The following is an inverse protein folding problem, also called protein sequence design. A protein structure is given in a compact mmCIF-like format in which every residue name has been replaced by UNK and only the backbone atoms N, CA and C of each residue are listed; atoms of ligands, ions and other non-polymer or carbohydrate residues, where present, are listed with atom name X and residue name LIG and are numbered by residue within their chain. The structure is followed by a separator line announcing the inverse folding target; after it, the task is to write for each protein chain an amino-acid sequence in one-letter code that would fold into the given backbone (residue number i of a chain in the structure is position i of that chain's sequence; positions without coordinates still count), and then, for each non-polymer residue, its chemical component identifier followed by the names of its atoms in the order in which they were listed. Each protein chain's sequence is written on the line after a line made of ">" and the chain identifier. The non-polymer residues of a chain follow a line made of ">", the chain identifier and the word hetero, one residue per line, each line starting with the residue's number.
data_IF_677724369104
#
_entry.id   IF_677724369104
#
_cell.length_a   1.000
_cell.length_b   1.000
_cell.length_c   1.000
_cell.angle_alpha   90.00
_cell.angle_beta   90.00
_cell.angle_gamma   90.00
#
_symmetry.space_group_name_H-M   'P 1'
#
loop_
_entity.id
_entity.type
_entity.pdbx_description
1 polymer ?
#
# COMPACT_ATOMS: atom_id res chain seq x y z
N UNK A 1 28.36 -4.58 -36.32
CA UNK A 1 26.95 -3.92 -36.55
C UNK A 1 26.39 -3.60 -35.29
N UNK A 2 26.45 -2.19 -35.25
CA UNK A 2 25.13 -2.09 -34.30
C UNK A 2 23.86 -1.53 -34.40
N UNK A 3 23.15 -1.76 -34.30
CA UNK A 3 21.82 -1.49 -33.69
C UNK A 3 21.21 0.02 -33.43
N UNK A 4 21.40 0.92 -33.55
CA UNK A 4 20.75 2.07 -32.97
C UNK A 4 18.95 1.76 -32.64
N UNK A 5 19.04 0.90 -31.91
CA UNK A 5 17.42 1.39 -31.22
C UNK A 5 17.44 2.72 -31.27
N UNK A 6 16.62 3.65 -31.92
CA UNK A 6 16.02 4.90 -31.55
C UNK A 6 14.93 5.07 -30.29
N UNK A 7 14.75 5.62 -29.63
CA UNK A 7 13.69 5.71 -28.14
C UNK A 7 12.58 5.54 -28.61
N UNK A 8 11.57 5.07 -28.43
CA UNK A 8 10.65 4.73 -29.13
C UNK A 8 9.66 5.80 -27.98
N UNK A 9 9.07 6.62 -28.40
CA UNK A 9 8.14 7.65 -27.50
C UNK A 9 7.38 6.48 -26.89
N UNK A 10 7.86 5.92 -25.52
CA UNK A 10 6.24 5.68 -25.33
C UNK A 10 5.31 6.68 -24.88
N UNK A 11 4.18 6.62 -25.66
CA UNK A 11 3.05 7.34 -25.36
C UNK A 11 2.66 7.54 -23.80
N UNK A 12 2.62 8.61 -23.43
CA UNK A 12 2.69 8.98 -22.20
C UNK A 12 1.49 7.81 -21.39
N UNK A 13 2.14 6.96 -20.79
CA UNK A 13 1.30 5.81 -19.75
C UNK A 13 -0.01 6.37 -19.33
N UNK A 14 -1.38 6.13 -19.96
CA UNK A 14 -2.36 6.34 -19.25
C UNK A 14 -2.70 6.20 -17.54
N UNK A 15 -1.74 5.20 -17.46
CA UNK A 15 -1.48 5.47 -15.57
C UNK A 15 -0.87 6.40 -15.19
N UNK A 16 -1.69 6.70 -14.33
CA UNK A 16 -1.34 7.92 -13.08
C UNK A 16 0.34 7.46 -12.56
N UNK A 17 1.25 8.63 -12.71
CA UNK A 17 2.32 8.18 -12.34
C UNK A 17 2.64 8.99 -10.62
N UNK A 18 2.58 7.26 -9.96
CA UNK A 18 2.80 7.08 -8.33
C UNK A 18 4.00 7.23 -7.92
N UNK A 19 4.26 8.45 -7.14
CA UNK A 19 5.28 8.62 -6.21
C UNK A 19 5.37 7.45 -5.27
N UNK A 20 6.24 6.54 -5.02
CA UNK A 20 6.61 5.59 -3.88
C UNK A 20 6.97 5.96 -2.68
N UNK A 21 6.92 5.75 -1.58
CA UNK A 21 7.15 6.21 -0.40
C UNK A 21 7.29 4.99 0.71
N UNK A 22 8.41 4.37 0.75
CA UNK A 22 8.56 3.41 2.15
C UNK A 22 9.19 4.08 3.18
N UNK A 23 7.81 3.84 4.52
CA UNK A 23 8.55 3.82 5.78
C UNK A 23 7.90 3.15 7.10
N UNK A 24 9.24 3.14 8.15
CA UNK A 24 8.49 1.92 9.07
C UNK A 24 7.28 2.35 9.62
N UNK A 25 6.80 1.61 10.46
CA UNK A 25 5.45 1.80 10.91
C UNK A 25 5.88 3.34 12.50
N UNK A 26 6.48 3.14 12.95
CA UNK A 26 7.64 3.65 13.73
C UNK A 26 7.38 5.30 13.15
N UNK A 27 7.38 5.38 12.14
CA UNK A 27 7.66 6.99 11.56
C UNK A 27 5.77 7.34 11.28
N UNK A 28 5.24 6.84 11.21
CA UNK A 28 3.98 7.31 10.81
C UNK A 28 3.13 8.01 11.96
N UNK A 29 2.67 9.79 12.04
CA UNK A 29 2.19 10.34 12.37
C UNK A 29 0.40 9.76 12.35
N UNK A 30 -0.22 10.44 13.15
CA UNK A 30 -1.89 10.13 13.35
C UNK A 30 -2.53 10.66 12.40
N UNK A 31 -1.82 11.39 11.39
CA UNK A 31 -2.40 11.87 10.34
C UNK A 31 -2.23 11.08 9.10
N UNK A 32 -0.69 10.55 9.18
CA UNK A 32 -0.94 9.27 8.09
C UNK A 32 -1.56 7.88 7.81
N UNK A 33 -1.53 7.71 9.83
CA UNK A 33 -2.77 6.92 10.16
C UNK A 33 -4.58 7.14 9.54
N UNK A 34 -4.32 8.51 9.91
CA UNK A 34 -5.96 8.93 9.50
C UNK A 34 -6.08 7.94 7.94
N UNK A 35 -5.40 8.78 7.13
CA UNK A 35 -5.04 8.80 5.29
C UNK A 35 -5.26 7.58 5.55
N UNK A 36 -4.77 6.48 5.64
CA UNK A 36 -4.53 4.99 4.99
C UNK A 36 -5.64 4.41 5.66
N UNK A 37 -6.66 4.73 6.87
CA UNK A 37 -7.44 4.44 7.44
C UNK A 37 -8.80 4.92 6.40
N UNK A 38 -8.92 6.42 5.39
CA UNK A 38 -9.87 6.63 4.88
C UNK A 38 -9.08 5.42 3.80
N UNK A 39 -8.49 5.41 3.02
CA UNK A 39 -8.21 4.91 2.13
C UNK A 39 -8.33 3.35 2.02
N UNK A 40 -8.42 2.49 3.21
CA UNK A 40 -8.66 1.10 3.02
C UNK A 40 -10.17 1.20 3.52
N UNK A 41 -11.04 2.40 3.82
CA UNK A 41 -12.63 2.27 3.82
C UNK A 41 -12.89 2.56 2.55
N UNK A 42 -12.41 3.19 1.79
CA UNK A 42 -12.61 3.55 0.52
C UNK A 42 -12.55 2.30 -0.51
N UNK A 43 -10.90 2.01 0.29
CA UNK A 43 -10.61 0.68 -0.77
C UNK A 43 -12.13 -1.21 -1.01
N UNK A 44 -11.77 -0.82 0.77
CA UNK A 44 -12.73 -2.41 1.55
C UNK A 44 -13.98 -2.05 1.20
N UNK A 45 -15.02 -1.05 1.51
CA UNK A 45 -15.61 -1.14 1.58
C UNK A 45 -16.56 -1.07 0.84
N UNK A 46 -16.64 -0.92 -0.44
CA UNK A 46 -17.52 -1.51 -1.96
C UNK A 46 -17.34 -3.33 -2.07
N UNK A 47 -16.79 -3.77 -1.60
CA UNK A 47 -16.71 -5.10 -1.20
C UNK A 47 -17.46 -5.88 0.08
N UNK A 48 -17.96 -4.75 1.06
CA UNK A 48 -18.39 -4.99 2.30
C UNK A 48 -18.39 -4.06 3.36
N UNK A 49 -19.77 -3.48 3.96
CA UNK A 49 -19.80 -2.85 5.15
C UNK A 49 -18.90 -3.55 6.11
N UNK A 50 -18.65 -4.29 6.62
CA UNK A 50 -17.89 -5.64 7.34
C UNK A 50 -16.61 -4.94 7.13
N UNK A 51 -15.96 -5.05 6.16
CA UNK A 51 -14.54 -4.95 5.37
C UNK A 51 -13.86 -3.65 6.15
N UNK A 52 -15.01 -2.49 5.36
CA UNK A 52 -14.55 -1.28 6.08
C UNK A 52 -14.65 -0.85 7.81
N UNK A 53 -15.21 -1.93 8.37
CA UNK A 53 -15.68 -1.46 9.86
C UNK A 53 -13.82 -1.45 10.61
N UNK A 54 -13.02 -2.64 10.71
CA UNK A 54 -11.82 -1.95 10.94
C UNK A 54 -11.21 -1.23 11.13
N UNK A 55 -11.16 -0.16 9.69
CA UNK A 55 -10.52 0.88 9.30
C UNK A 55 -11.36 2.27 10.10
N UNK A 56 -12.80 1.97 10.82
CA UNK A 56 -13.07 3.30 11.48
C UNK A 56 -11.92 4.24 12.49
N UNK A 57 -12.29 5.55 13.22
CA UNK A 57 -11.80 5.79 14.11
C UNK A 57 -9.86 5.92 13.67
N UNK A 58 -9.55 6.28 12.57
CA UNK A 58 -8.06 5.86 12.20
C UNK A 58 -7.45 5.19 12.53
N UNK A 59 -7.77 3.36 12.29
CA UNK A 59 -7.51 2.48 12.61
C UNK A 59 -6.65 2.16 11.24
N UNK A 60 -5.56 1.93 10.66
CA UNK A 60 -4.82 2.00 9.42
C UNK A 60 -4.74 0.44 9.06
N UNK A 61 -4.66 -0.54 10.40
CA UNK A 61 -4.76 -1.82 9.58
C UNK A 61 -6.02 -2.90 10.75
N UNK A 62 -5.98 -3.77 10.33
CA UNK A 62 -6.75 -5.08 10.44
C UNK A 62 -6.48 -6.63 10.63
N UNK A 63 -6.53 -6.59 12.24
CA UNK A 63 -5.98 -8.42 13.27
C UNK A 63 -4.45 -7.94 12.63
N UNK A 64 -3.43 -7.39 11.78
CA UNK A 64 -1.53 -7.71 11.95
C UNK A 64 -1.51 -5.90 11.58
N UNK A 65 -0.60 -5.42 12.56
CA UNK A 65 0.21 -4.54 12.38
C UNK A 65 1.51 -4.53 11.55
N UNK A 66 1.60 -3.97 10.25
CA UNK A 66 2.58 -3.74 9.41
C UNK A 66 4.12 -3.34 10.21
N UNK A 67 5.21 -3.56 10.18
CA UNK A 67 6.40 -2.96 10.43
C UNK A 67 6.84 -2.24 9.20
N UNK A 68 6.53 -2.67 8.03
CA UNK A 68 7.20 -1.42 6.93
C UNK A 68 5.99 -1.55 6.19
N UNK A 69 5.73 0.27 5.75
CA UNK A 69 4.61 -0.03 4.46
C UNK A 69 5.35 0.86 3.38
N UNK A 70 4.92 0.59 2.41
CA UNK A 70 5.43 0.95 0.77
C UNK A 70 3.61 1.85 0.52
N UNK A 71 4.01 3.13 0.71
CA UNK A 71 2.63 3.79 -0.06
C UNK A 71 3.36 4.29 -1.63
N UNK A 72 1.95 4.51 -2.06
CA UNK A 72 2.13 4.70 -3.87
C UNK A 72 1.45 6.09 -3.59
N UNK A 73 1.58 7.34 -4.27
CA UNK A 73 0.70 8.73 -4.07
C UNK A 73 0.74 9.11 -5.63
N UNK A 74 -0.47 9.45 -6.10
CA UNK A 74 -0.50 10.36 -7.19
C UNK A 74 -1.06 11.39 -7.02
N UNK A 75 -1.66 12.48 -8.52
CA UNK A 75 -2.25 13.43 -7.88
C UNK A 75 -3.69 13.93 -7.26
N UNK A 76 -4.39 12.51 -7.04
CA UNK A 76 -5.30 12.58 -5.90
C UNK A 76 -5.26 12.08 -4.43
N UNK A 77 -3.97 11.70 -4.00
CA UNK A 77 -3.40 10.97 -2.70
C UNK A 77 -2.80 10.13 -2.64
N UNK A 78 -3.05 9.73 -1.84
CA UNK A 78 -3.08 7.84 -1.77
C UNK A 78 -3.56 6.83 -2.67
N UNK A 79 -2.76 6.41 -3.43
CA UNK A 79 -2.99 5.30 -4.53
C UNK A 79 -2.98 4.14 -4.62
N UNK A 80 -2.05 3.72 -3.48
CA UNK A 80 -1.93 2.23 -3.35
C UNK A 80 -1.23 2.29 -1.95
N UNK A 81 -1.11 0.82 -1.72
CA UNK A 81 -0.53 0.54 0.01
C UNK A 81 -0.08 -0.82 -0.44
N UNK A 82 1.34 -1.12 0.38
CA UNK A 82 1.22 -2.40 0.48
C UNK A 82 1.82 -2.17 1.97
N UNK A 83 1.60 -3.35 3.04
CA UNK A 83 1.96 -4.21 4.39
C UNK A 83 3.04 -4.75 4.28
N UNK A 84 4.21 -4.73 5.28
CA UNK A 84 5.32 -5.75 5.03
C UNK A 84 4.87 -6.18 6.86
N UNK A 85 5.55 -7.49 7.28
CA UNK A 85 5.83 -7.94 8.08
C UNK A 85 6.46 -9.21 8.37
N UNK A 86 7.19 -9.17 9.27
CA UNK A 86 7.34 -10.42 9.58
C UNK A 86 6.80 -11.14 10.34
N UNK A 87 7.05 -12.62 10.28
CA UNK A 87 6.09 -13.90 10.76
C UNK A 87 6.37 -15.00 10.64
N UNK A 88 6.56 -15.80 11.81
CA UNK A 88 7.45 -16.91 11.53
C UNK A 88 6.16 -18.13 12.02
N UNK A 89 6.16 -19.23 11.02
CA UNK A 89 4.98 -19.90 11.11
C UNK A 89 5.63 -21.01 11.11
N UNK A 90 4.78 -22.42 11.76
CA UNK A 90 4.87 -23.96 11.30
C UNK A 90 4.18 -24.32 10.09
N UNK A 91 5.15 -24.75 9.40
CA UNK A 91 4.16 -25.52 7.84
C UNK A 91 4.65 -27.20 8.59
N UNK A 92 3.55 -28.43 8.23
CA UNK A 92 3.91 -29.44 8.80
C UNK A 92 4.47 -29.65 10.12
N UNK A 93 4.47 -28.71 11.00
CA UNK A 93 5.28 -28.65 12.27
C UNK A 93 6.54 -28.22 12.17
N UNK A 94 7.57 -27.93 11.37
CA UNK A 94 8.66 -27.27 11.18
C UNK A 94 8.59 -25.97 10.78
N UNK A 95 9.30 -25.27 11.47
CA UNK A 95 9.33 -24.12 12.10
C UNK A 95 9.99 -22.76 10.43
N UNK A 96 9.33 -22.16 10.14
CA UNK A 96 10.16 -21.23 8.85
C UNK A 96 10.41 -19.92 8.79
#
# INVERSE_FOLDING_TARGET
>A
MNIAVSPTVEGASARAQVRWRRRWESELGLSDHAELAEFFRKSYGPTGAFNAEPFQGSRSWAGARPEVRVIGYDERGLAAHVGLLRRFIKVGGVDL
#
